data_IF_659771162673
#
_entry.id   IF_659771162673
#
_cell.length_a   1.000
_cell.length_b   1.000
_cell.length_c   1.000
_cell.angle_alpha   90.00
_cell.angle_beta   90.00
_cell.angle_gamma   90.00
#
_symmetry.space_group_name_H-M   'P 1'
#
loop_
_entity.id
_entity.type
_entity.pdbx_description
1 polymer ?
#
# COMPACT_ATOMS: atom_id res chain seq x y z
N UNK A 1 -18.47 21.10 1.72
CA UNK A 1 -17.42 21.86 1.24
C UNK A 1 -16.74 22.42 2.04
N UNK A 2 -15.83 22.09 3.51
CA UNK A 2 -15.29 23.06 4.27
C UNK A 2 -14.15 22.11 5.18
N UNK A 3 -13.70 23.05 5.35
CA UNK A 3 -11.77 23.13 5.95
C UNK A 3 -10.98 22.59 4.30
N UNK A 4 -10.95 23.16 3.40
CA UNK A 4 -9.69 22.77 2.50
C UNK A 4 -8.52 24.21 2.62
N UNK A 5 -8.31 24.81 3.72
CA UNK A 5 -6.84 25.48 3.96
C UNK A 5 -6.13 24.74 4.52
N UNK A 6 -6.26 23.49 4.95
CA UNK A 6 -5.33 22.36 5.74
C UNK A 6 -5.21 21.14 4.32
N UNK A 7 -5.84 21.24 3.29
CA UNK A 7 -6.03 20.17 2.31
C UNK A 7 -4.09 19.38 2.08
N UNK A 8 -3.64 20.56 1.80
CA UNK A 8 -2.17 20.74 1.60
C UNK A 8 -1.02 20.21 2.29
N UNK A 9 -1.49 20.73 3.57
CA UNK A 9 -1.08 20.17 4.90
C UNK A 9 -0.45 18.99 5.31
N UNK A 10 -2.14 18.61 4.41
CA UNK A 10 -2.71 16.80 5.18
C UNK A 10 -1.52 15.81 3.76
N UNK A 11 -2.50 16.00 2.55
CA UNK A 11 -1.13 15.97 1.68
C UNK A 11 -0.16 15.87 1.72
N UNK A 12 0.63 16.87 2.21
CA UNK A 12 2.70 16.38 2.69
C UNK A 12 2.65 16.12 3.42
N UNK A 13 2.01 15.53 4.55
CA UNK A 13 2.04 14.60 6.02
C UNK A 13 2.53 14.07 5.24
N UNK A 14 1.39 13.59 4.62
CA UNK A 14 1.56 11.74 4.13
C UNK A 14 2.48 11.53 3.14
N UNK A 15 2.92 12.78 2.72
CA UNK A 15 4.11 11.88 1.71
C UNK A 15 5.01 12.30 2.57
N UNK A 16 5.44 13.12 3.48
CA UNK A 16 6.77 13.22 4.31
C UNK A 16 6.35 11.62 5.10
N UNK A 17 5.94 11.16 5.51
CA UNK A 17 5.75 10.23 6.38
C UNK A 17 5.84 8.97 5.37
N UNK A 18 5.35 8.70 4.50
CA UNK A 18 5.87 8.31 3.28
C UNK A 18 6.71 7.80 2.83
N UNK A 19 7.37 9.13 2.55
CA UNK A 19 9.45 8.90 2.37
C UNK A 19 9.95 8.78 3.05
N UNK A 20 10.02 9.00 4.58
CA UNK A 20 10.34 8.55 5.67
C UNK A 20 10.08 7.49 5.99
N UNK A 21 9.40 6.59 5.70
CA UNK A 21 9.05 5.29 5.54
C UNK A 21 10.12 4.29 4.49
N UNK A 22 9.84 4.90 3.64
CA UNK A 22 11.03 4.40 2.09
C UNK A 22 12.07 4.45 2.52
N UNK A 23 13.12 5.61 3.19
CA UNK A 23 14.40 6.10 3.49
C UNK A 23 14.35 4.68 4.32
N UNK A 24 13.43 4.78 5.65
CA UNK A 24 13.72 4.09 7.11
C UNK A 24 13.63 2.24 6.59
N UNK A 25 12.79 2.16 5.34
CA UNK A 25 12.51 0.38 5.10
C UNK A 25 14.30 0.19 4.24
N UNK A 26 14.40 1.26 3.36
CA UNK A 26 16.42 1.19 2.85
C UNK A 26 17.22 0.77 3.34
N UNK A 27 17.43 1.85 4.93
CA UNK A 27 18.37 1.49 5.64
C UNK A 27 18.14 0.25 6.73
N UNK A 28 16.99 -0.20 6.87
CA UNK A 28 16.52 -1.38 8.04
C UNK A 28 16.40 -2.59 7.10
N UNK A 29 16.15 -3.06 5.83
CA UNK A 29 16.74 -4.05 5.15
C UNK A 29 17.82 -4.16 4.38
N UNK A 30 18.83 -5.27 5.01
CA UNK A 30 19.99 -5.45 4.25
C UNK A 30 19.75 -5.94 2.78
N UNK A 31 19.88 -5.35 1.61
CA UNK A 31 19.72 -5.84 0.07
C UNK A 31 19.16 -7.71 0.12
N UNK A 32 17.60 -7.26 0.19
CA UNK A 32 17.09 -8.45 -0.40
C UNK A 32 17.10 -9.27 -1.81
N UNK A 33 17.49 -10.27 -2.07
CA UNK A 33 17.67 -11.03 -3.23
C UNK A 33 16.46 -10.76 -4.23
N UNK A 34 16.82 -10.35 -5.17
CA UNK A 34 15.69 -10.26 -6.43
C UNK A 34 14.57 -11.39 -6.40
N UNK A 35 14.92 -12.55 -6.10
CA UNK A 35 14.39 -13.78 -6.34
C UNK A 35 13.70 -14.16 -4.60
N UNK A 36 14.02 -13.39 -3.50
CA UNK A 36 13.08 -13.50 -2.54
C UNK A 36 12.12 -12.55 -2.87
N UNK A 37 11.85 -11.07 -3.47
CA UNK A 37 11.23 -10.33 -3.71
C UNK A 37 10.17 -10.99 -4.61
N UNK A 38 10.20 -11.52 -6.00
CA UNK A 38 9.87 -12.64 -6.56
C UNK A 38 9.05 -13.30 -5.50
N UNK A 39 9.56 -14.25 -5.03
CA UNK A 39 8.75 -15.38 -4.63
C UNK A 39 7.85 -14.82 -3.54
N UNK A 40 7.97 -13.65 -2.51
CA UNK A 40 7.05 -13.14 -1.92
C UNK A 40 5.78 -12.47 -2.71
N UNK A 41 5.98 -11.83 -3.86
CA UNK A 41 5.34 -11.23 -5.05
C UNK A 41 4.38 -12.29 -5.56
N UNK A 42 4.54 -13.65 -6.23
CA UNK A 42 4.32 -14.80 -6.68
C UNK A 42 3.21 -15.35 -5.56
N UNK A 43 4.20 -15.88 -4.55
CA UNK A 43 3.36 -16.21 -3.10
C UNK A 43 2.51 -15.77 -2.27
N UNK A 44 2.27 -14.55 -2.07
CA UNK A 44 1.96 -13.80 -1.13
C UNK A 44 0.51 -12.84 -1.59
N UNK A 45 1.41 -11.74 -2.33
CA UNK A 45 1.28 -10.48 -3.11
C UNK A 45 -0.43 -11.11 -3.98
N UNK A 46 0.10 -11.52 -4.76
CA UNK A 46 -0.87 -11.71 -5.89
C UNK A 46 -1.97 -12.87 -5.87
N UNK A 47 -1.99 -13.62 -4.85
CA UNK A 47 -3.05 -14.61 -4.06
C UNK A 47 -3.88 -13.66 -3.44
N UNK A 48 -3.39 -13.01 -2.54
CA UNK A 48 -3.38 -11.46 -1.93
C UNK A 48 -4.72 -10.57 -2.40
N UNK A 49 -4.13 -9.78 -3.68
CA UNK A 49 -5.02 -9.21 -4.21
C UNK A 49 -6.12 -9.90 -5.15
N UNK A 50 -5.90 -10.70 -5.51
CA UNK A 50 -6.84 -11.24 -6.46
C UNK A 50 -8.31 -11.74 -5.26
N UNK A 51 -7.69 -12.20 -3.95
CA UNK A 51 -8.78 -12.87 -3.09
C UNK A 51 -9.33 -10.85 -2.76
N UNK A 52 -8.47 -9.61 -2.21
CA UNK A 52 -9.40 -8.11 -2.39
C UNK A 52 -10.34 -8.34 -3.33
N UNK A 53 -9.88 -8.67 -4.69
CA UNK A 53 -10.59 -8.27 -5.40
C UNK A 53 -12.26 -8.89 -5.50
N UNK A 54 -11.88 -10.18 -5.78
CA UNK A 54 -13.00 -10.94 -5.31
C UNK A 54 -13.96 -10.84 -4.08
N UNK A 55 -13.56 -10.42 -2.95
CA UNK A 55 -14.25 -10.04 -1.48
C UNK A 55 -14.34 -8.73 -2.21
N UNK A 56 -14.31 -7.81 -2.81
CA UNK A 56 -14.97 -6.16 -3.10
C UNK A 56 -16.25 -6.31 -4.01
N UNK A 57 -15.87 -7.42 -5.10
CA UNK A 57 -17.02 -7.67 -5.96
C UNK A 57 -17.61 -8.32 -5.47
N UNK A 58 -17.83 -9.23 -4.06
CA UNK A 58 -19.07 -9.97 -3.63
C UNK A 58 -19.52 -8.55 -2.87
N UNK A 59 -18.92 -8.39 -2.11
CA UNK A 59 -19.54 -6.96 -1.26
C UNK A 59 -20.27 -6.13 -1.56
N UNK A 60 -19.95 -5.56 -2.93
CA UNK A 60 -20.56 -4.85 -3.57
C UNK A 60 -21.86 -4.89 -4.21
N UNK A 61 -21.54 -6.55 -4.62
CA UNK A 61 -23.03 -7.60 -5.29
C UNK A 61 -23.84 -7.58 -4.18
N UNK A 62 -23.87 -8.05 -2.76
CA UNK A 62 -24.43 -8.09 -1.74
C UNK A 62 -25.46 -7.05 -1.09
N UNK A 63 -24.42 -6.17 -1.89
CA UNK A 63 -24.75 -4.18 -0.92
C UNK A 63 -25.73 -3.74 -1.96
N UNK A 64 -25.96 -4.34 -3.33
CA UNK A 64 -26.87 -3.84 -4.46
C UNK A 64 -27.87 -4.35 -3.94
#
# INVERSE_FOLDING_TARGET
>A
WGADGLGWVWTLLKTAVLAFLVIWLRVTYPRLREDQLQKLSWTLLVPLSLAQIALTGIVKVVIS
#
